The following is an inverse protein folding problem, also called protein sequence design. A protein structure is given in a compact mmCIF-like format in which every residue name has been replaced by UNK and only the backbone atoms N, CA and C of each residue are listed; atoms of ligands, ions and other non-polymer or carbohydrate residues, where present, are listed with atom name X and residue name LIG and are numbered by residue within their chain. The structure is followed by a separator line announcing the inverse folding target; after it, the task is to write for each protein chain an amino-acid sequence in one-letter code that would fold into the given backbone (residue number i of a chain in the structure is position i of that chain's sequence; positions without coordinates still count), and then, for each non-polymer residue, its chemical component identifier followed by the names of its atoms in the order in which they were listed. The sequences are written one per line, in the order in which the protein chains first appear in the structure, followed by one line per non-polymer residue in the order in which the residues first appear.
data_IF_499817458851
#
_entry.id   IF_499817458851
#
_cell.length_a   1.000
_cell.length_b   1.000
_cell.length_c   1.000
_cell.angle_alpha   90.00
_cell.angle_beta   90.00
_cell.angle_gamma   90.00
#
_symmetry.space_group_name_H-M   'P 1'
#
loop_
_entity.id
_entity.type
_entity.pdbx_description
1 polymer ?
#
# COMPACT_ATOMS: atom_id res chain seq x y z
N UNK A 1 32.93 -13.86 9.06
CA UNK A 1 32.60 -13.13 7.26
C UNK A 1 30.97 -13.12 7.31
N UNK A 2 30.15 -11.41 7.68
CA UNK A 2 29.00 -11.46 7.43
C UNK A 2 28.50 -11.77 5.81
N UNK A 3 27.66 -12.71 5.88
CA UNK A 3 27.03 -13.27 4.03
C UNK A 3 26.96 -11.57 3.30
N UNK A 4 27.49 -11.53 2.31
CA UNK A 4 27.57 -10.79 1.24
C UNK A 4 25.69 -9.82 1.54
N UNK A 5 25.51 -8.76 1.32
CA UNK A 5 23.95 -8.37 1.49
C UNK A 5 23.73 -8.61 0.34
N UNK A 6 22.40 -8.94 0.20
CA UNK A 6 22.17 -8.85 -1.12
C UNK A 6 21.34 -7.80 -1.54
N UNK A 7 22.26 -7.27 -3.04
CA UNK A 7 21.40 -6.17 -3.16
C UNK A 7 20.37 -6.20 -3.74
N UNK A 8 19.48 -4.75 -3.47
CA UNK A 8 18.15 -4.31 -3.61
C UNK A 8 17.45 -4.71 -4.92
N UNK A 9 16.30 -4.65 -5.42
CA UNK A 9 15.32 -4.79 -6.82
C UNK A 9 15.75 -3.74 -7.50
N UNK A 10 16.14 -2.88 -6.68
CA UNK A 10 15.76 -1.27 -8.00
C UNK A 10 17.30 -1.07 -7.79
N UNK A 11 18.70 -1.76 -7.05
CA UNK A 11 19.74 -1.44 -7.42
C UNK A 11 20.33 -2.49 -8.55
N UNK A 12 19.34 -3.41 -8.66
CA UNK A 12 20.04 -4.70 -9.60
C UNK A 12 18.89 -4.35 -10.83
N UNK A 13 17.97 -2.88 -11.30
CA UNK A 13 17.48 -2.70 -12.01
C UNK A 13 16.55 -3.74 -12.46
N UNK A 14 16.13 -4.61 -11.69
CA UNK A 14 15.06 -5.45 -11.87
C UNK A 14 13.28 -5.54 -12.06
N UNK A 15 13.03 -3.98 -11.26
CA UNK A 15 11.91 -3.41 -11.01
C UNK A 15 11.72 -2.42 -12.35
N UNK A 16 10.56 -2.32 -12.78
CA UNK A 16 10.52 -1.07 -14.09
C UNK A 16 10.29 -0.12 -13.53
N UNK A 17 10.70 1.14 -14.05
CA UNK A 17 10.53 2.28 -13.97
C UNK A 17 9.50 3.06 -15.12
N UNK A 18 8.59 3.42 -14.56
CA UNK A 18 7.37 4.47 -15.50
C UNK A 18 7.65 5.91 -15.11
N UNK A 19 8.02 6.63 -16.01
CA UNK A 19 8.07 8.14 -15.95
C UNK A 19 7.03 8.92 -16.53
N UNK A 20 6.52 9.66 -15.98
CA UNK A 20 4.88 10.03 -15.59
C UNK A 20 5.19 11.83 -16.41
N UNK A 21 6.66 12.05 -16.58
CA UNK A 21 7.10 13.72 -16.62
C UNK A 21 5.88 14.58 -17.29
N UNK A 22 4.66 13.48 -18.13
CA UNK A 22 4.17 14.72 -19.40
C UNK A 22 2.74 14.03 -18.96
N UNK A 23 2.26 13.29 -17.69
CA UNK A 23 1.05 13.48 -17.25
C UNK A 23 0.45 14.11 -16.53
N UNK A 24 1.13 14.18 -15.09
CA UNK A 24 1.27 15.38 -14.36
C UNK A 24 -0.27 14.61 -13.47
N UNK A 25 -0.57 15.44 -12.35
CA UNK A 25 -1.29 15.39 -11.23
C UNK A 25 -2.88 16.35 -11.66
N UNK A 26 -2.43 17.50 -12.44
CA UNK A 26 -3.40 18.33 -13.12
C UNK A 26 -3.23 18.80 -14.73
N UNK A 27 -2.84 17.39 -15.45
CA UNK A 27 -2.72 17.89 -16.85
C UNK A 27 -3.77 16.97 -16.88
N UNK A 28 -4.67 16.94 -18.42
CA UNK A 28 -5.27 16.07 -19.17
C UNK A 28 -4.41 15.81 -20.02
N UNK A 29 -3.59 14.04 -19.93
CA UNK A 29 -2.83 13.74 -20.60
C UNK A 29 -3.31 13.56 -22.13
N UNK A 30 -2.59 13.42 -22.62
CA UNK A 30 -2.38 13.26 -24.51
C UNK A 30 -3.28 11.72 -24.26
N UNK A 31 -4.24 11.21 -24.79
CA UNK A 31 -4.43 9.81 -25.04
C UNK A 31 -3.83 8.62 -25.23
N UNK A 32 -2.24 9.06 -26.25
CA UNK A 32 -1.63 8.01 -26.56
C UNK A 32 -0.26 7.94 -25.12
N UNK A 33 -0.37 8.80 -24.83
CA UNK A 33 0.59 9.06 -24.00
C UNK A 33 0.35 7.86 -22.39
N UNK A 34 -1.30 8.07 -22.54
CA UNK A 34 -2.14 7.01 -21.22
C UNK A 34 -1.86 6.01 -21.56
N UNK A 35 -2.04 5.67 -22.81
CA UNK A 35 -1.94 4.33 -23.66
C UNK A 35 -1.06 3.77 -23.55
N UNK A 36 0.22 4.40 -23.48
CA UNK A 36 1.36 4.21 -23.38
C UNK A 36 1.80 3.33 -21.84
N UNK A 37 1.59 4.43 -20.93
CA UNK A 37 1.73 3.73 -19.88
C UNK A 37 1.19 2.96 -19.06
N UNK A 38 -0.27 2.39 -19.46
CA UNK A 38 -1.13 1.63 -19.06
C UNK A 38 -0.50 0.43 -19.97
N UNK A 39 0.26 0.36 -20.53
CA UNK A 39 1.07 -0.87 -21.67
C UNK A 39 2.21 -1.32 -20.65
N UNK A 40 3.18 -0.04 -20.40
CA UNK A 40 4.38 -0.08 -19.14
C UNK A 40 4.00 -0.96 -17.74
N UNK A 41 2.30 -0.24 -17.50
CA UNK A 41 1.70 -1.07 -16.41
C UNK A 41 1.29 -2.10 -15.84
N UNK A 42 1.15 -2.65 -16.78
CA UNK A 42 0.13 -3.39 -17.25
C UNK A 42 1.54 -4.86 -17.53
N UNK A 43 2.54 -4.63 -18.32
CA UNK A 43 3.57 -5.60 -18.09
C UNK A 43 4.46 -5.50 -17.34
N UNK A 44 4.47 -4.44 -16.16
CA UNK A 44 4.78 -4.67 -15.03
C UNK A 44 4.64 -5.46 -13.81
N UNK A 45 2.88 -5.08 -13.71
CA UNK A 45 2.12 -5.79 -12.59
C UNK A 45 1.83 -7.06 -12.89
N UNK A 46 1.54 -7.86 -14.41
CA UNK A 46 1.48 -8.99 -14.86
C UNK A 46 2.81 -9.98 -14.69
N UNK A 47 4.34 -9.12 -15.04
CA UNK A 47 5.33 -10.16 -14.59
C UNK A 47 6.10 -10.10 -13.39
N UNK A 48 6.32 -8.96 -12.85
CA UNK A 48 6.36 -8.09 -11.24
C UNK A 48 5.78 -8.50 -9.85
N UNK A 49 4.36 -7.74 -10.29
CA UNK A 49 3.49 -8.11 -9.35
C UNK A 49 3.78 -6.21 -8.35
N UNK A 50 4.91 -5.31 -9.35
CA UNK A 50 5.07 -4.11 -9.22
C UNK A 50 5.65 -3.10 -9.88
N UNK A 51 5.40 -1.73 -9.92
CA UNK A 51 6.74 -0.69 -11.08
C UNK A 51 6.61 0.49 -9.99
N UNK A 52 7.57 1.42 -10.41
CA UNK A 52 8.27 2.72 -9.89
C UNK A 52 7.41 3.82 -10.76
N UNK A 53 6.94 4.76 -10.24
CA UNK A 53 6.35 5.61 -10.69
C UNK A 53 7.43 7.13 -10.41
N UNK A 54 7.94 7.19 -11.31
CA UNK A 54 8.78 9.03 -11.61
C UNK A 54 8.07 9.96 -11.80
N UNK A 55 8.31 11.53 -11.72
CA UNK A 55 8.04 12.55 -12.38
C UNK A 55 6.46 12.84 -12.20
N UNK A 56 5.91 12.22 -10.71
CA UNK A 56 5.06 12.01 -10.79
C UNK A 56 4.27 13.61 -10.33
N UNK A 57 5.11 14.34 -9.74
CA UNK A 57 4.73 15.58 -9.67
C UNK A 57 3.79 15.98 -7.99
N UNK A 58 4.38 15.40 -7.19
CA UNK A 58 4.45 14.88 -6.19
C UNK A 58 5.31 15.22 -5.33
N UNK A 59 5.38 16.42 -4.41
CA UNK A 59 6.80 16.66 -3.77
C UNK A 59 7.45 16.12 -2.53
N UNK A 60 8.43 16.07 -2.71
CA UNK A 60 8.94 14.90 -1.72
C UNK A 60 9.06 15.58 -0.16
N UNK A 61 8.64 16.75 0.21
CA UNK A 61 8.61 18.12 0.53
C UNK A 61 7.87 17.27 1.60
N UNK A 62 5.62 17.35 0.79
CA UNK A 62 4.95 17.25 1.42
C UNK A 62 4.96 15.60 2.33
N UNK A 63 5.97 14.58 1.49
CA UNK A 63 6.22 13.63 2.28
C UNK A 63 6.73 13.58 3.05
N UNK A 64 7.64 14.51 3.63
CA UNK A 64 8.89 14.58 4.73
C UNK A 64 7.62 14.99 5.60
N UNK A 65 6.81 17.00 5.31
CA UNK A 65 6.12 16.57 6.23
C UNK A 65 5.20 16.34 6.91
N UNK A 66 4.45 15.14 6.33
CA UNK A 66 2.86 14.35 6.71
C UNK A 66 4.30 12.91 7.76
N UNK A 67 5.43 13.01 7.27
CA UNK A 67 6.15 11.95 8.27
C UNK A 67 6.69 12.77 9.87
N UNK A 68 7.01 14.23 9.50
CA UNK A 68 6.74 14.83 10.93
C UNK A 68 5.66 15.20 11.82
N UNK A 69 4.57 15.40 11.09
CA UNK A 69 3.28 14.85 11.87
C UNK A 69 2.95 14.11 12.34
N UNK A 70 3.50 12.67 11.64
CA UNK A 70 3.03 11.62 12.72
C UNK A 70 3.99 11.30 13.75
N UNK A 71 5.12 11.55 13.46
CA UNK A 71 5.63 11.93 14.45
C UNK A 71 5.81 12.74 15.67
N UNK A 72 4.99 13.94 15.45
CA UNK A 72 4.09 14.71 16.63
C UNK A 72 3.26 13.72 17.08
N UNK A 73 2.11 13.25 16.16
CA UNK A 73 1.08 12.40 16.58
C UNK A 73 1.62 11.64 17.24
N UNK A 74 2.62 10.53 16.81
CA UNK A 74 3.04 9.53 17.92
C UNK A 74 3.77 9.80 19.14
N UNK A 75 4.15 10.91 19.32
CA UNK A 75 4.63 11.36 20.23
C UNK A 75 3.76 12.07 21.69
N UNK A 76 2.48 12.48 21.36
CA UNK A 76 1.35 12.54 21.92
C UNK A 76 1.66 11.95 23.49
N UNK A 77 0.56 11.60 24.58
CA UNK A 77 -0.01 11.05 25.66
C UNK A 77 -1.03 9.85 24.91
N UNK A 78 -1.02 8.81 25.80
CA UNK A 78 -1.99 7.77 25.40
C UNK A 78 -3.55 8.47 25.08
N UNK A 79 -3.23 9.11 26.54
CA UNK A 79 -5.03 9.86 26.49
C UNK A 79 -5.44 10.91 25.29
N UNK A 80 -4.89 11.64 24.78
CA UNK A 80 -4.64 12.02 23.59
C UNK A 80 -4.80 11.16 22.44
N UNK A 81 -3.79 10.18 22.21
CA UNK A 81 -4.25 9.15 20.81
C UNK A 81 -5.34 8.60 21.28
N UNK A 82 -5.96 8.12 21.91
CA UNK A 82 -7.16 7.19 22.33
C UNK A 82 -8.29 8.23 21.92
N UNK A 83 -8.13 9.09 21.66
CA UNK A 83 -9.07 10.02 21.01
C UNK A 83 -9.81 9.79 19.91
N UNK A 84 -8.66 9.32 18.83
CA UNK A 84 -8.32 9.19 17.62
C UNK A 84 -8.28 7.88 17.44
N UNK A 85 -8.81 6.74 18.29
CA UNK A 85 -8.69 5.36 17.48
C UNK A 85 -9.54 4.81 16.63
N UNK A 86 -9.24 4.03 16.05
CA UNK A 86 -9.56 3.81 14.66
C UNK A 86 -10.78 3.39 14.70
N UNK A 87 -12.28 4.07 13.95
CA UNK A 87 -13.66 3.48 13.80
C UNK A 87 -13.78 2.34 13.36
N UNK A 88 -14.04 1.07 13.63
CA UNK A 88 -14.23 -0.21 12.61
C UNK A 88 -15.45 0.25 11.98
N UNK A 89 -15.83 1.20 11.60
CA UNK A 89 -17.38 1.36 10.69
C UNK A 89 -16.49 1.71 9.38
N UNK A 90 -16.00 3.20 9.30
CA UNK A 90 -15.42 3.67 8.37
C UNK A 90 -13.75 3.62 7.75
N UNK A 91 -13.63 2.73 8.84
CA UNK A 91 -11.59 2.63 8.97
C UNK A 91 -10.78 3.87 9.67
N UNK A 92 -11.59 4.69 9.64
CA UNK A 92 -10.47 6.00 9.89
C UNK A 92 -9.97 6.07 11.53
N UNK A 93 -8.67 6.42 11.29
CA UNK A 93 -8.59 6.73 12.64
C UNK A 93 -6.79 5.94 12.93
N UNK A 94 -6.97 6.30 14.45
CA UNK A 94 -5.24 5.91 14.52
C UNK A 94 -5.38 4.16 14.62
N UNK A 95 -4.40 3.36 14.36
CA UNK A 95 -4.12 2.19 15.17
C UNK A 95 -3.05 1.77 15.62
N UNK A 96 -2.89 2.33 16.86
CA UNK A 96 -1.91 1.36 17.90
C UNK A 96 -1.26 -0.07 17.73
N UNK A 97 0.22 0.40 17.95
CA UNK A 97 0.42 -1.30 17.81
C UNK A 97 0.14 -2.11 18.72
N UNK A 98 -0.09 -4.06 17.85
CA UNK A 98 -0.83 -4.72 18.10
C UNK A 98 -2.25 -4.98 18.15
N UNK A 99 -3.07 -3.55 17.13
CA UNK A 99 -4.41 -3.80 17.08
C UNK A 99 -4.71 -4.34 15.21
N UNK A 100 -3.75 -4.18 14.91
CA UNK A 100 -3.38 -5.06 13.33
C UNK A 100 -2.63 -6.09 13.69
N UNK A 101 -2.32 -7.14 13.06
CA UNK A 101 -1.35 -8.88 13.47
C UNK A 101 -1.27 -9.31 11.91
N UNK A 102 -0.65 -9.43 11.09
CA UNK A 102 -0.66 -10.19 9.83
C UNK A 102 0.28 -11.41 10.39
N UNK A 103 1.13 -11.51 11.15
CA UNK A 103 2.01 -12.62 11.81
C UNK A 103 1.75 -13.10 13.27
N UNK A 104 1.19 -14.06 13.23
CA UNK A 104 0.77 -14.46 14.96
C UNK A 104 2.30 -14.50 15.64
N UNK A 105 3.29 -15.49 14.94
CA UNK A 105 4.94 -15.51 15.54
C UNK A 105 5.81 -14.48 15.88
N UNK A 106 5.39 -13.12 15.50
CA UNK A 106 5.85 -12.02 15.51
C UNK A 106 4.98 -10.77 16.52
N UNK A 107 6.19 -10.43 17.02
CA UNK A 107 5.21 -8.84 17.70
C UNK A 107 5.52 -7.84 16.64
N UNK A 108 4.15 -7.20 15.57
CA UNK A 108 4.11 -6.27 14.85
C UNK A 108 4.32 -5.25 15.66
N UNK A 109 5.37 -3.81 15.13
CA UNK A 109 5.73 -2.54 16.46
C UNK A 109 5.25 -1.66 15.23
N UNK A 110 4.22 -1.25 14.77
CA UNK A 110 3.53 0.10 13.88
C UNK A 110 2.30 0.58 14.45
N UNK A 111 2.67 2.17 14.02
CA UNK A 111 1.77 2.65 14.07
C UNK A 111 1.03 3.58 13.16
N UNK A 112 -0.01 3.25 12.56
CA UNK A 112 -0.54 3.91 11.43
C UNK A 112 -1.64 4.75 11.68
N UNK A 113 -2.20 6.00 10.72
CA UNK A 113 -3.33 7.10 10.90
C UNK A 113 -3.86 6.55 9.59
N UNK A 114 -5.42 6.13 9.66
CA UNK A 114 -6.33 5.79 8.56
C UNK A 114 -6.76 7.26 8.04
N UNK A 115 -6.63 7.97 7.14
CA UNK A 115 -7.55 8.80 6.73
C UNK A 115 -8.45 8.37 4.84
N UNK A 116 -9.78 8.32 5.78
CA UNK A 116 -10.72 7.38 4.27
C UNK A 116 -11.79 8.64 4.07
N UNK A 117 -11.57 9.79 4.40
CA UNK A 117 -12.06 11.14 3.80
C UNK A 117 -11.18 12.42 4.13
N UNK A 118 -11.50 13.92 3.45
CA UNK A 118 -11.02 14.79 3.54
C UNK A 118 -11.06 15.92 4.61
N UNK A 119 -12.42 15.00 5.17
CA UNK A 119 -12.92 15.88 5.91
C UNK A 119 -12.04 16.47 7.24
N UNK A 120 -11.81 17.55 7.62
CA UNK A 120 -10.95 17.84 8.21
C UNK A 120 -11.57 17.66 9.86
N UNK A 121 -12.78 17.73 9.65
CA UNK A 121 -13.63 16.97 11.14
C UNK A 121 -12.87 15.63 11.85
N UNK A 122 -12.04 15.19 11.55
CA UNK A 122 -11.58 13.56 11.88
C UNK A 122 -10.30 13.41 11.87
N UNK A 123 -10.12 14.66 11.88
CA UNK A 123 -8.30 14.75 11.93
C UNK A 123 -7.85 14.77 13.08
N UNK A 124 -6.05 14.96 13.79
CA UNK A 124 -5.75 15.54 14.65
C UNK A 124 -6.11 17.29 14.90
N UNK A 125 -6.62 17.49 16.56
CA UNK A 125 -6.73 18.53 16.77
C UNK A 125 -5.41 19.71 16.47
N UNK A 126 -5.43 20.68 16.08
CA UNK A 126 -4.37 21.73 15.66
C UNK A 126 -4.11 22.04 16.79
N UNK A 127 -4.49 22.03 18.20
CA UNK A 127 -3.69 22.29 19.47
C UNK A 127 -2.87 21.01 19.77
N UNK A 128 -3.17 19.70 19.04
CA UNK A 128 -2.40 19.09 19.46
C UNK A 128 -1.47 18.99 18.27
N UNK A 129 -1.49 18.98 17.07
CA UNK A 129 -0.76 18.72 15.77
C UNK A 129 -1.09 19.33 14.86
N UNK A 130 -0.04 20.98 15.26
CA UNK A 130 -0.76 22.24 14.10
C UNK A 130 -0.67 21.62 13.11
N UNK A 131 -0.70 21.42 12.03
CA UNK A 131 0.08 21.50 10.90
C UNK A 131 -0.66 19.94 10.16
N UNK A 132 -0.78 18.90 10.78
CA UNK A 132 -0.99 17.61 10.69
C UNK A 132 -2.62 17.84 9.42
N UNK A 133 -3.58 18.45 9.62
CA UNK A 133 -4.76 18.36 8.53
C UNK A 133 -4.03 19.34 7.20
N UNK A 134 -3.38 20.38 7.66
CA UNK A 134 -2.66 21.61 6.36
C UNK A 134 -1.92 20.58 5.45
N UNK A 135 -1.00 19.52 6.06
CA UNK A 135 -0.25 18.57 5.06
C UNK A 135 -1.03 17.28 4.54
N UNK A 136 -1.79 16.65 5.43
CA UNK A 136 -2.19 15.01 5.15
C UNK A 136 -3.33 15.49 4.07
N UNK A 137 -4.22 16.82 4.02
CA UNK A 137 -5.32 16.54 3.17
C UNK A 137 -4.77 17.11 1.67
N UNK A 138 -3.45 17.99 1.76
CA UNK A 138 -3.14 18.31 -0.04
C UNK A 138 -2.74 16.66 -0.22
N UNK A 139 -1.44 16.06 0.34
CA UNK A 139 -0.96 14.78 -0.02
C UNK A 139 -1.97 13.99 -0.35
N UNK A 140 -3.17 13.40 0.40
CA UNK A 140 -4.22 12.84 0.25
C UNK A 140 -4.61 12.68 -1.39
N UNK A 141 -5.41 14.06 -1.33
CA UNK A 141 -5.67 14.93 -2.34
C UNK A 141 -4.44 14.43 -4.11
N UNK A 142 -3.76 14.65 -3.74
CA UNK A 142 -2.54 14.39 -4.95
C UNK A 142 -2.86 12.94 -5.25
N UNK A 143 -2.16 11.92 -3.93
CA UNK A 143 -2.89 10.55 -4.22
C UNK A 143 -3.95 10.05 -4.85
N UNK A 144 -5.03 10.53 -4.50
CA UNK A 144 -6.62 10.54 -5.12
C UNK A 144 -6.00 10.90 -6.65
N UNK A 145 -5.94 12.00 -6.97
CA UNK A 145 -5.37 12.62 -8.25
C UNK A 145 -4.87 11.54 -9.31
N UNK A 146 -3.25 11.13 -8.76
CA UNK A 146 -2.55 10.12 -9.17
C UNK A 146 -2.92 8.84 -9.61
N UNK A 147 -4.11 7.92 -8.52
CA UNK A 147 -4.84 6.78 -8.67
C UNK A 147 -5.96 7.04 -9.81
N UNK A 148 -6.15 8.07 -10.36
CA UNK A 148 -7.22 8.02 -11.34
C UNK A 148 -6.06 8.03 -12.30
N UNK A 149 -5.09 8.80 -12.58
CA UNK A 149 -4.65 8.38 -13.53
C UNK A 149 -4.05 7.46 -13.64
N UNK A 150 -3.45 6.51 -12.86
CA UNK A 150 -3.34 4.81 -13.07
C UNK A 150 -4.58 4.09 -13.22
N UNK A 151 -5.84 4.41 -12.85
CA UNK A 151 -7.14 3.89 -13.07
C UNK A 151 -7.61 3.74 -14.79
N UNK A 152 -6.70 5.35 -15.34
CA UNK A 152 -6.95 5.68 -16.74
C UNK A 152 -6.32 4.15 -17.77
N UNK A 153 -5.27 4.64 -17.09
CA UNK A 153 -3.97 3.56 -17.92
C UNK A 153 -4.80 2.47 -17.74
N UNK A 154 -4.82 1.68 -16.63
CA UNK A 154 -4.96 0.09 -16.51
C UNK A 154 -6.03 -0.08 -17.32
N UNK A 155 -7.57 0.81 -17.33
CA UNK A 155 -8.10 0.59 -18.61
C UNK A 155 -8.07 0.94 -19.69
N UNK A 156 -7.56 1.33 -20.24
CA UNK A 156 -6.72 0.87 -21.59
C UNK A 156 -6.35 -0.20 -21.90
N UNK A 157 -4.89 -0.67 -20.66
CA UNK A 157 -4.09 -1.70 -20.80
C UNK A 157 -5.48 -3.24 -20.89
N UNK A 158 -6.01 -3.00 -19.72
CA UNK A 158 -6.73 -4.05 -19.98
C UNK A 158 -7.89 -4.11 -21.02
N UNK A 159 -8.43 -2.86 -22.25
CA UNK A 159 -9.48 -3.29 -23.27
C UNK A 159 -10.80 -2.82 -22.17
N UNK A 160 -10.97 -1.72 -21.22
CA UNK A 160 -12.30 -1.52 -20.91
C UNK A 160 -12.11 0.11 -21.17
N UNK A 161 -13.44 0.68 -20.95
CA UNK A 161 -13.54 1.75 -20.88
C UNK A 161 -13.16 3.10 -20.08
N UNK A 162 -12.06 4.11 -19.73
CA UNK A 162 -11.56 4.70 -19.01
C UNK A 162 -12.44 5.45 -17.82
N UNK A 163 -13.83 5.49 -18.35
CA UNK A 163 -14.72 6.37 -18.14
C UNK A 163 -15.35 5.07 -16.60
N UNK A 164 -15.57 3.54 -17.26
CA UNK A 164 -16.21 3.04 -16.22
C UNK A 164 -15.30 2.11 -15.14
N UNK A 165 -13.94 2.43 -15.32
CA UNK A 165 -13.07 1.93 -14.44
C UNK A 165 -12.92 3.29 -13.39
N UNK A 166 -13.27 4.62 -13.41
CA UNK A 166 -13.36 6.05 -12.87
C UNK A 166 -14.47 5.77 -12.52
N UNK A 167 -15.55 5.53 -12.78
CA UNK A 167 -16.78 5.93 -12.18
C UNK A 167 -16.98 4.59 -11.05
N UNK A 168 -16.52 3.41 -11.12
CA UNK A 168 -16.58 2.51 -9.94
C UNK A 168 -15.49 3.05 -9.13
N UNK A 169 -14.54 3.57 -8.90
CA UNK A 169 -13.87 4.76 -8.01
C UNK A 169 -14.13 5.75 -7.53
N UNK A 170 -15.26 6.34 -8.20
CA UNK A 170 -15.46 7.57 -8.01
C UNK A 170 -15.30 8.31 -6.77
N UNK A 171 -15.45 7.27 -5.51
CA UNK A 171 -16.17 7.94 -4.27
C UNK A 171 -14.77 8.02 -3.08
N UNK A 172 -13.35 8.13 -3.82
CA UNK A 172 -12.35 8.02 -3.05
C UNK A 172 -12.27 8.97 -2.22
N UNK A 173 -11.79 9.25 -1.24
CA UNK A 173 -11.92 9.76 0.14
C UNK A 173 -13.29 10.94 0.36
N UNK A 174 -14.00 10.63 -0.37
CA UNK A 174 -15.55 11.41 -0.02
C UNK A 174 -16.01 10.78 1.55
N UNK A 175 -16.88 11.56 1.97
CA UNK A 175 -17.19 11.80 3.07
C UNK A 175 -18.47 11.03 3.51
N UNK A 176 -19.14 10.59 2.21
CA UNK A 176 -20.00 9.84 2.35
C UNK A 176 -19.86 7.91 2.58
N UNK A 177 -18.59 7.61 2.93
CA UNK A 177 -18.23 6.36 2.99
C UNK A 177 -18.60 5.24 2.13
N UNK A 178 -18.91 5.84 0.88
CA UNK A 178 -19.42 4.96 -0.16
C UNK A 178 -18.21 4.36 -0.78
N UNK A 179 -16.68 4.72 -0.49
CA UNK A 179 -15.74 4.40 -1.03
C UNK A 179 -14.25 3.79 -0.05
N UNK A 180 -14.28 2.77 0.01
CA UNK A 180 -13.55 2.09 1.25
C UNK A 180 -11.65 2.70 0.78
N UNK A 181 -11.23 3.71 -0.16
CA UNK A 181 -9.78 3.59 -0.23
C UNK A 181 -9.32 4.68 0.80
N UNK A 182 -8.04 4.52 1.28
CA UNK A 182 -7.83 4.95 2.55
C UNK A 182 -5.74 5.56 2.26
N UNK A 183 -5.97 6.49 2.76
CA UNK A 183 -4.50 7.00 2.86
C UNK A 183 -4.27 6.86 3.84
N UNK A 184 -2.92 5.39 3.83
CA UNK A 184 -2.44 5.49 5.70
C UNK A 184 -1.36 5.61 5.48
N UNK A 185 -0.66 6.55 6.72
CA UNK A 185 0.32 6.74 7.62
C UNK A 185 1.26 5.93 8.48
N UNK A 186 1.98 5.80 8.20
CA UNK A 186 2.50 4.29 8.86
C UNK A 186 4.02 4.74 9.36
N UNK A 187 4.17 4.17 10.50
CA UNK A 187 5.10 4.63 11.21
C UNK A 187 5.78 3.27 11.79
N UNK A 188 7.04 2.99 11.89
CA UNK A 188 7.64 1.66 12.57
C UNK A 188 8.81 2.60 12.98
N UNK A 189 8.82 1.89 14.83
CA UNK A 189 9.43 2.78 15.92
C UNK A 189 10.76 2.15 15.88
N UNK A 190 12.10 2.65 16.33
CA UNK A 190 13.11 1.32 16.51
C UNK A 190 12.99 0.66 17.13
N UNK A 191 13.52 -0.37 17.36
CA UNK A 191 13.87 -1.92 17.65
C UNK A 191 14.61 -1.75 18.98
N UNK A 192 14.19 -2.35 19.92
CA UNK A 192 14.97 -3.05 20.67
C UNK A 192 16.45 -3.64 20.34
N UNK A 193 17.72 -3.30 21.07
CA UNK A 193 19.06 -3.91 20.30
C UNK A 193 18.31 -5.20 21.00
N UNK A 194 19.19 -6.54 20.36
CA UNK A 194 19.04 -8.18 20.47
C UNK A 194 20.08 -7.93 21.56
N UNK A 195 19.48 -7.94 22.71
CA UNK A 195 20.56 -8.96 23.90
C UNK A 195 21.15 -9.89 23.18
N UNK A 196 22.88 -9.69 23.25
CA UNK A 196 23.94 -10.75 22.90
C UNK A 196 23.26 -12.06 23.79
N UNK A 197 23.00 -12.31 24.37
CA UNK A 197 22.74 -13.76 25.71
C UNK A 197 21.06 -13.71 25.67
N UNK A 198 19.92 -13.23 24.92
CA UNK A 198 18.74 -13.78 24.86
C UNK A 198 18.39 -14.68 23.21
N UNK A 199 19.41 -15.04 22.75
CA UNK A 199 18.95 -15.53 21.23
C UNK A 199 18.90 -16.82 21.27
N UNK A 200 19.35 -17.47 22.75
CA UNK A 200 19.04 -18.32 23.18
C UNK A 200 17.75 -19.39 24.03
N UNK A 201 16.97 -18.29 24.41
CA UNK A 201 15.78 -19.20 25.23
C UNK A 201 14.60 -19.05 24.52
N UNK A 202 13.68 -19.86 24.62
CA UNK A 202 12.57 -20.70 24.26
C UNK A 202 11.51 -19.15 23.78
N UNK A 203 11.82 -18.21 24.78
CA UNK A 203 10.75 -17.03 24.85
C UNK A 203 11.39 -15.71 24.44
N UNK A 204 12.13 -15.91 23.78
CA UNK A 204 12.77 -14.33 23.00
C UNK A 204 11.42 -13.99 21.65
N UNK A 205 11.26 -13.01 22.33
CA UNK A 205 9.66 -12.19 21.53
C UNK A 205 10.85 -12.34 20.31
N UNK A 206 10.27 -12.14 18.82
CA UNK A 206 10.36 -12.33 17.81
C UNK A 206 9.95 -10.93 17.30
N UNK A 207 10.51 -9.68 16.66
CA UNK A 207 9.69 -8.35 16.23
C UNK A 207 9.77 -8.40 14.96
N UNK A 208 8.41 -7.87 14.16
CA UNK A 208 8.62 -7.55 12.68
C UNK A 208 7.62 -6.12 12.46
N UNK A 209 8.23 -5.48 11.49
CA UNK A 209 7.44 -3.86 11.09
C UNK A 209 6.35 -3.99 10.55
N UNK A 210 6.15 -5.71 9.39
CA UNK A 210 4.72 -6.02 9.48
C UNK A 210 4.83 -7.04 8.58
N UNK A 211 3.74 -8.34 9.04
CA UNK A 211 3.93 -9.47 8.18
C UNK A 211 3.77 -9.55 6.95
N UNK A 212 3.50 -11.08 6.58
CA UNK A 212 3.70 -11.45 4.67
C UNK A 212 2.30 -10.78 4.12
N UNK A 213 1.46 -10.23 3.64
CA UNK A 213 0.32 -10.44 2.93
C UNK A 213 -0.21 -9.45 1.72
N UNK A 214 -1.12 -9.72 0.92
CA UNK A 214 -1.14 -8.97 0.03
C UNK A 214 -2.33 -7.82 0.12
N UNK A 215 -2.50 -6.54 -0.52
CA UNK A 215 -3.21 -6.12 -0.47
C UNK A 215 -4.82 -5.97 -1.07
N UNK A 216 -5.64 -5.32 -0.23
CA UNK A 216 -7.13 -6.17 -0.75
C UNK A 216 -7.45 -5.11 -1.79
N UNK A 217 -7.19 -4.17 -2.01
CA UNK A 217 -7.85 -3.47 -3.11
C UNK A 217 -7.15 -3.16 -4.36
N UNK A 218 -7.43 -3.04 -5.20
CA UNK A 218 -7.45 -2.95 -6.57
C UNK A 218 -5.90 -2.34 -6.74
N UNK A 219 -5.24 -1.42 -6.53
CA UNK A 219 -3.59 -1.57 -6.32
C UNK A 219 -3.36 -0.73 -5.61
N UNK A 220 -2.22 -0.77 -4.64
CA UNK A 220 -1.61 0.38 -3.74
C UNK A 220 -0.49 1.46 -4.21
N UNK A 221 -0.79 2.64 -4.08
CA UNK A 221 0.35 3.60 -4.08
C UNK A 221 1.02 4.06 -2.71
N UNK A 222 2.52 3.52 -3.38
CA UNK A 222 3.40 3.49 -1.71
C UNK A 222 4.35 4.19 -1.78
N UNK A 223 4.61 5.28 -0.50
CA UNK A 223 6.18 5.88 -0.98
C UNK A 223 6.29 5.45 0.19
N UNK A 224 7.52 5.51 0.38
CA UNK A 224 8.72 5.11 2.26
C UNK A 224 10.00 6.18 1.65
N UNK A 225 10.21 6.36 3.16
CA UNK A 225 11.96 6.65 3.33
C UNK A 225 12.98 5.47 2.87
N UNK A 226 14.22 5.79 3.13
CA UNK A 226 15.29 5.30 3.31
C UNK A 226 15.69 4.07 3.79
N UNK A 227 14.83 4.03 5.12
CA UNK A 227 15.27 2.94 6.32
C UNK A 227 15.32 1.79 5.60
N UNK A 228 14.57 1.20 4.40
CA UNK A 228 14.55 0.15 4.11
C UNK A 228 13.27 -1.06 4.33
N UNK A 229 13.72 -2.38 4.09
CA UNK A 229 13.02 -3.45 4.94
C UNK A 229 12.09 -4.04 4.07
N UNK A 230 11.52 -3.05 3.15
CA UNK A 230 10.26 -3.85 2.18
C UNK A 230 10.45 -4.64 1.29
N UNK A 231 9.95 -5.81 1.48
CA UNK A 231 10.47 -7.41 0.98
C UNK A 231 9.88 -7.69 0.07
N UNK A 232 9.51 -8.25 -1.15
CA UNK A 232 8.52 -8.71 -2.04
C UNK A 232 8.39 -9.72 -2.24
N UNK A 233 7.87 -10.78 -2.91
CA UNK A 233 8.26 -11.93 -3.47
C UNK A 233 7.32 -11.42 -5.30
N UNK A 234 8.30 -11.60 -5.97
CA UNK A 234 7.79 -11.48 -7.34
C UNK A 234 6.86 -12.43 -7.92
N UNK A 235 6.26 -12.55 -9.32
CA UNK A 235 5.40 -13.53 -9.78
C UNK A 235 6.47 -14.37 -10.39
N UNK A 236 5.55 -15.86 -9.55
CA UNK A 236 6.62 -17.24 -9.91
C UNK A 236 7.86 -17.40 -9.14
N UNK A 237 8.02 -16.35 -8.05
CA UNK A 237 9.15 -16.71 -7.11
C UNK A 237 9.00 -16.71 -6.35
N UNK A 238 9.07 -18.03 -5.31
CA UNK A 238 8.87 -18.29 -3.35
C UNK A 238 9.66 -17.22 -2.46
N UNK A 239 11.14 -16.62 -3.46
CA UNK A 239 12.01 -15.94 -2.73
C UNK A 239 11.61 -14.46 -2.35
N UNK A 240 11.62 -14.29 -0.92
CA UNK A 240 11.87 -12.64 -0.50
C UNK A 240 13.20 -11.95 -1.10
N UNK A 241 12.74 -10.97 -1.62
CA UNK A 241 13.63 -10.16 -1.80
C UNK A 241 13.32 -8.35 -1.99
N UNK A 242 14.32 -7.89 -1.54
CA UNK A 242 14.42 -6.36 -0.38
C UNK A 242 14.08 -5.66 -2.21
N UNK A 243 12.70 -4.81 -1.76
CA UNK A 243 12.80 -3.78 -2.79
C UNK A 243 13.61 -2.34 -2.99
N UNK A 244 14.63 -1.73 -2.15
CA UNK A 244 15.25 -0.68 -2.07
C UNK A 244 14.78 0.43 -2.26
N UNK A 245 15.59 1.83 -2.00
CA UNK A 245 14.70 3.51 -2.19
C UNK A 245 15.19 3.99 -3.19
N UNK A 246 14.52 4.43 -4.03
CA UNK A 246 14.57 5.20 -5.19
C UNK A 246 13.84 6.99 -4.58
N UNK A 247 14.61 7.88 -3.98
CA UNK A 247 13.86 9.21 -3.80
C UNK A 247 13.25 9.95 -4.85
N UNK A 248 11.84 10.11 -3.97
CA UNK A 248 11.07 10.61 -4.82
C UNK A 248 9.91 10.42 -5.44
N UNK A 249 10.18 8.46 -5.42
CA UNK A 249 9.16 7.82 -6.33
C UNK A 249 8.28 7.08 -5.38
N UNK A 250 6.86 6.59 -6.24
CA UNK A 250 6.44 5.77 -5.54
C UNK A 250 6.05 4.60 -6.28
N UNK A 251 5.84 3.14 -5.47
CA UNK A 251 5.76 2.35 -5.64
C UNK A 251 4.40 2.13 -6.19
N UNK A 252 4.02 1.03 -7.09
CA UNK A 252 2.43 0.86 -7.51
C UNK A 252 2.36 -0.63 -8.00
N UNK A 253 1.51 -1.37 -6.69
CA UNK A 253 1.60 -2.91 -6.43
C UNK A 253 0.06 -3.16 -6.70
N UNK A 254 -0.33 -4.41 -7.30
CA UNK A 254 -1.76 -4.83 -7.39
C UNK A 254 -2.00 -5.04 -6.39
N UNK A 255 -3.27 -5.10 -6.28
CA UNK A 255 -4.14 -5.73 -5.10
C UNK A 255 -5.17 -7.40 -5.45
N UNK A 256 -5.27 -7.76 -4.35
CA UNK A 256 -6.19 -8.86 -4.22
C UNK A 256 -7.69 -8.45 -5.66
N UNK A 257 -8.11 -7.29 -5.22
CA UNK A 257 -9.08 -7.34 -6.26
C UNK A 257 -9.40 -7.24 -7.96
N UNK A 258 -7.93 -6.33 -8.02
CA UNK A 258 -7.15 -6.14 -9.36
C UNK A 258 -6.89 -7.94 -9.85
N UNK A 259 -6.62 -8.32 -9.13
CA UNK A 259 -6.40 -10.09 -9.29
C UNK A 259 -7.25 -10.63 -9.42
N UNK A 260 -8.64 -10.65 -8.91
CA UNK A 260 -9.84 -11.52 -8.99
C UNK A 260 -10.33 -10.35 -10.01
N UNK A 261 -10.80 -9.96 -10.31
CA UNK A 261 -11.56 -9.23 -11.69
C UNK A 261 -10.72 -8.93 -12.51
N UNK A 262 -9.31 -9.49 -13.23
CA UNK A 262 -8.36 -9.70 -14.08
C UNK A 262 -8.08 -11.62 -13.99
N UNK A 263 -8.79 -12.09 -13.35
CA UNK A 263 -8.49 -13.87 -13.45
C UNK A 263 -7.31 -13.79 -13.12
N UNK A 264 -6.30 -12.99 -12.44
CA UNK A 264 -4.97 -13.57 -11.89
C UNK A 264 -3.68 -13.30 -13.14
N UNK A 265 -4.55 -12.48 -13.85
CA UNK A 265 -3.42 -11.67 -15.43
C UNK A 265 -2.41 -10.82 -14.41
N UNK A 266 -2.96 -10.14 -13.61
CA UNK A 266 -2.43 -8.71 -13.03
C UNK A 266 -2.51 -9.51 -11.56
N UNK A 267 -1.66 -9.87 -11.30
CA UNK A 267 -1.64 -11.00 -9.86
C UNK A 267 -1.53 -9.96 -8.44
N UNK A 268 -2.15 -10.79 -7.38
CA UNK A 268 -1.79 -9.55 -6.30
C UNK A 268 -0.32 -9.83 -5.56
N UNK A 269 0.60 -8.73 -5.57
CA UNK A 269 1.83 -9.06 -4.56
C UNK A 269 1.70 -8.94 -3.61
N UNK A 270 2.54 -10.51 -3.02
CA UNK A 270 3.04 -10.57 -1.41
C UNK A 270 4.13 -10.06 -1.32
N UNK A 271 3.78 -8.72 -0.03
CA UNK A 271 4.95 -8.58 0.47
C UNK A 271 5.22 -8.68 2.12
N UNK A 272 6.11 -7.77 2.56
CA UNK A 272 6.58 -7.87 3.92
C UNK A 272 7.11 -6.87 4.06
N UNK A 273 7.42 -6.27 5.64
CA UNK A 273 8.37 -5.26 5.96
C UNK A 273 8.90 -6.13 7.18
N UNK A 274 10.40 -6.11 7.06
CA UNK A 274 11.20 -6.83 8.26
C UNK A 274 11.96 -5.78 8.98
N UNK A 275 12.50 -5.91 9.54
CA UNK A 275 13.84 -5.57 10.51
C UNK A 275 15.10 -5.32 10.03
N UNK A 276 15.28 -4.42 9.70
CA UNK A 276 16.25 -4.85 8.51
C UNK A 276 17.72 -5.27 9.91
N UNK A 277 19.05 -5.85 9.29
CA UNK A 277 20.11 -6.59 9.93
C UNK A 277 20.65 -5.16 10.30
N UNK A 278 21.95 -5.10 11.64
CA UNK A 278 22.31 -4.44 11.84
C UNK A 278 21.40 -3.22 13.39
N UNK A 279 22.79 -2.80 14.30
CA UNK A 279 22.14 -1.88 15.53
C UNK A 279 21.80 -0.84 14.80
N UNK A 280 22.41 -0.04 13.60
CA UNK A 280 22.29 1.23 13.05
C UNK A 280 20.69 1.26 12.14
N UNK A 281 20.32 0.41 11.51
CA UNK A 281 19.03 0.33 11.09
C UNK A 281 18.00 -0.24 12.24
N UNK A 282 18.67 -0.98 13.09
CA UNK A 282 17.19 -1.14 14.25
C UNK A 282 17.18 -0.34 14.85
N UNK A 283 17.82 1.23 15.81
CA UNK A 283 17.71 2.03 16.03
C UNK A 283 17.75 3.19 15.72
N UNK A 284 16.48 2.71 14.19
CA UNK A 284 15.83 3.93 13.30
C UNK A 284 14.94 3.77 13.12
N UNK A 285 13.80 4.69 13.29
CA UNK A 285 12.33 4.59 12.76
C UNK A 285 12.61 4.47 11.06
N UNK A 286 11.01 3.98 10.75
CA UNK A 286 11.02 4.29 9.45
C UNK A 286 9.88 4.93 9.12
N UNK A 287 9.21 5.45 7.92
CA UNK A 287 8.32 6.21 7.76
C UNK A 287 7.48 5.70 6.15
N UNK A 288 6.58 5.33 5.86
CA UNK A 288 5.64 5.23 5.08
C UNK A 288 4.51 5.94 4.58
N UNK A 289 4.20 6.15 3.26
CA UNK A 289 2.58 6.65 3.34
C UNK A 289 2.11 5.44 2.12
N UNK A 290 0.99 4.82 2.46
CA UNK A 290 0.16 3.88 1.81
C UNK A 290 -1.22 4.31 0.91
N UNK A 291 -1.38 4.37 -0.06
CA UNK A 291 -2.81 4.88 -0.63
C UNK A 291 -3.15 3.31 -0.98
N UNK A 292 -4.10 3.16 -0.26
CA UNK A 292 -5.06 1.92 -1.00
C UNK A 292 -6.32 2.46 -1.96
N UNK A 293 -5.60 1.92 -2.76
CA UNK A 293 -7.31 2.47 -4.12
C UNK A 293 -8.39 1.25 -4.16
N UNK A 294 -9.62 1.15 -3.54
CA UNK A 294 -10.69 0.48 -3.57
C UNK A 294 -11.84 1.07 -4.55
N UNK A 295 -12.36 -0.29 -5.10
CA UNK A 295 -13.94 0.33 -5.93
C UNK A 295 -14.69 1.25 -4.99
N UNK A 296 -15.80 1.74 -5.82
CA UNK A 296 -17.37 2.01 -4.44
C UNK A 296 -17.77 0.80 -3.69
N UNK A 297 -18.15 0.73 -3.00
CA UNK A 297 -18.96 -0.57 -1.82
C UNK A 297 -19.68 -1.19 -3.27
N UNK A 298 -20.41 -0.17 -3.49
CA UNK A 298 -21.60 -0.98 -4.82
C UNK A 298 -21.42 -1.07 -6.39
N UNK A 299 -20.01 -0.78 -6.65
CA UNK A 299 -19.35 -1.00 -8.10
C UNK A 299 -19.87 -2.45 -8.41
N UNK A 300 -19.45 -2.67 -9.88
CA UNK A 300 -20.01 -3.56 -10.53
C UNK A 300 -19.05 -3.28 -11.95
N UNK A 301 -17.85 -4.20 -11.90
CA UNK A 301 -17.05 -4.10 -13.29
C UNK A 301 -17.12 -4.52 -13.69
N UNK A 302 -17.22 -4.19 -15.11
CA UNK A 302 -17.13 -4.91 -16.58
C UNK A 302 -16.39 -6.02 -16.54
N UNK A 303 -17.14 -6.78 -17.20
CA UNK A 303 -16.07 -7.90 -17.48
C UNK A 303 -15.21 -7.69 -18.57
N UNK A 304 -13.76 -8.37 -18.08
CA UNK A 304 -12.91 -8.08 -18.77
C UNK A 304 -12.90 -9.16 -20.08
N UNK A 305 -12.28 -8.34 -21.00
CA UNK A 305 -12.45 -8.85 -22.54
C UNK A 305 -11.00 -9.78 -22.15
N UNK A 306 -10.31 -9.96 -21.67
CA UNK A 306 -8.77 -10.91 -20.91
C UNK A 306 -9.19 -12.23 -21.46
N UNK A 307 -8.83 -12.58 -22.26
CA UNK A 307 -8.70 -13.99 -22.60
C UNK A 307 -7.93 -14.93 -21.51
N UNK A 308 -8.07 -15.76 -21.08
CA UNK A 308 -7.23 -16.24 -19.93
C UNK A 308 -6.20 -16.91 -20.98
N UNK A 309 -5.12 -16.18 -21.55
CA UNK A 309 -3.37 -16.69 -20.89
C UNK A 309 -3.43 -17.43 -20.15
N UNK A 310 -3.09 -19.17 -20.51
CA UNK A 310 -2.80 -20.26 -19.04
C UNK A 310 -2.21 -19.30 -18.02
N UNK A 311 -2.80 -19.15 -16.96
CA UNK A 311 -2.60 -18.29 -15.85
C UNK A 311 -1.42 -19.43 -15.00
N UNK A 312 -0.40 -18.79 -14.79
CA UNK A 312 0.67 -19.70 -13.54
C UNK A 312 -0.36 -19.68 -12.87
N UNK A 313 -0.16 -21.11 -12.19
CA UNK A 313 -0.78 -21.79 -10.33
C UNK A 313 -0.58 -20.39 -10.22
N UNK A 314 -1.73 -19.94 -9.30
CA UNK A 314 -1.15 -19.22 -7.77
C UNK A 314 -0.12 -19.21 -6.97
N UNK A 315 0.89 -18.69 -6.65
CA UNK A 315 2.05 -19.25 -6.00
C UNK A 315 0.91 -19.73 -4.59
N UNK A 316 1.76 -21.31 -4.53
CA UNK A 316 0.99 -22.10 -2.89
C UNK A 316 1.45 -21.79 -1.91
N UNK A 317 0.85 -19.88 -1.65
CA UNK A 317 0.90 -19.78 -0.29
C UNK A 317 -0.69 -19.76 0.45
N UNK A 318 -1.14 -20.43 0.69
CA UNK A 318 -2.37 -20.36 1.48
C UNK A 318 -1.80 -20.12 3.24
N UNK A 319 -2.74 -19.56 3.79
CA UNK A 319 -4.19 -19.92 4.11
C UNK A 319 -5.23 -19.01 3.35
N UNK A 320 -5.10 -18.12 2.26
CA UNK A 320 -6.05 -16.89 2.36
C UNK A 320 -6.30 -16.53 0.94
N UNK A 321 -5.91 -17.41 0.30
CA UNK A 321 -6.62 -17.25 -1.56
C UNK A 321 -7.22 -18.32 -1.99
N UNK A 322 -8.37 -18.72 -1.20
CA UNK A 322 -9.50 -19.26 -1.82
C UNK A 322 -10.11 -18.40 -2.30
N UNK A 323 -10.26 -17.48 -3.40
CA UNK A 323 -10.64 -16.60 -4.06
C UNK A 323 -11.63 -18.19 -5.67
N UNK A 324 -12.12 -18.93 -4.89
CA UNK A 324 -12.77 -20.13 -6.14
C UNK A 324 -13.45 -19.25 -7.55
N UNK A 325 -13.47 -19.72 -8.73
CA UNK A 325 -13.83 -19.09 -9.94
C UNK A 325 -15.21 -18.70 -10.16
N UNK A 326 -15.92 -18.97 -8.71
CA UNK A 326 -17.46 -19.03 -8.90
C UNK A 326 -17.83 -17.50 -8.59
N UNK A 327 -17.18 -16.44 -8.06
CA UNK A 327 -17.69 -15.29 -7.85
C UNK A 327 -17.90 -14.31 -9.30
N UNK A 328 -18.56 -14.80 -10.13
CA UNK A 328 -19.05 -13.37 -11.36
C UNK A 328 -19.50 -12.17 -10.56
N UNK A 329 -19.73 -12.01 -9.61
CA UNK A 329 -20.32 -10.59 -8.75
C UNK A 329 -19.51 -10.15 -7.53
N UNK A 330 -18.06 -10.32 -7.42
CA UNK A 330 -17.37 -9.82 -6.16
C UNK A 330 -17.83 -8.62 -5.54
N UNK A 331 -18.74 -8.43 -4.57
CA UNK A 331 -19.10 -6.91 -4.14
C UNK A 331 -17.89 -6.61 -3.10
N UNK A 332 -17.59 -5.61 -4.27
CA UNK A 332 -16.32 -4.76 -3.60
C UNK A 332 -16.37 -4.90 -1.60
N UNK A 333 -17.43 -4.44 -1.42
CA UNK A 333 -17.92 -4.22 -0.24
C UNK A 333 -17.78 -5.61 0.71
N UNK A 334 -18.38 -6.91 0.23
CA UNK A 334 -18.26 -8.03 1.03
C UNK A 334 -16.62 -8.59 1.18
N UNK A 335 -15.88 -8.30 -0.08
CA UNK A 335 -14.57 -9.08 0.14
C UNK A 335 -13.53 -7.79 1.14
N UNK A 336 -13.90 -6.64 0.89
CA UNK A 336 -13.28 -5.97 1.88
C UNK A 336 -13.52 -6.46 3.65
N UNK A 337 -15.20 -6.44 3.53
CA UNK A 337 -15.18 -6.56 5.10
C UNK A 337 -15.08 -8.03 5.30
N UNK A 338 -14.62 -9.23 4.93
CA UNK A 338 -14.02 -10.46 4.94
C UNK A 338 -12.58 -9.73 5.70
N UNK A 339 -12.06 -9.53 4.37
CA UNK A 339 -10.80 -9.33 4.72
C UNK A 339 -10.33 -8.23 5.95
N UNK A 340 -11.19 -7.54 6.71
CA UNK A 340 -10.83 -6.79 7.97
C UNK A 340 -11.45 -7.25 9.13
N UNK A 341 -12.35 -8.35 9.03
CA UNK A 341 -12.41 -9.30 9.77
C UNK A 341 -11.76 -10.60 10.46
N UNK A 342 -10.47 -10.70 9.61
CA UNK A 342 -9.25 -11.47 9.51
C UNK A 342 -8.09 -10.80 10.32
N UNK A 343 -8.07 -9.94 9.75
CA UNK A 343 -7.06 -8.59 10.19
C UNK A 343 -7.03 -7.98 11.91
N UNK A 344 -8.47 -7.69 12.24
CA UNK A 344 -8.49 -7.05 13.00
C UNK A 344 -10.06 -8.18 14.58
N UNK A 345 -9.15 -9.31 14.01
CA UNK A 345 -9.75 -10.12 15.18
C UNK A 345 -9.15 -10.42 16.50
#
# INVERSE_FOLDING_TARGET
MAAPQEESLLARCEIPIIDLAHIGTDVCPMKSVVRRIGQQLFNALSTKGLAVLVNHGIADEKLKAVYSDLDNFCALPENCQAQYLRNPVNNHGYVKPGMEQFDATAKELRHSFNITSLSAASMPAQEEVPEFTQHAIPLAQDLTNLSRVVLQALAYAVGVAPTALLASHSGMLTADGRNPSTMRLLYYPPVPPEDEGYCCQADAVHYTRCGAHADYGTFTLLTQDSEGGLEVKLNGSDKWQKVGHLPGAILVQAGEFLAAWTANVLPALVHRVVVPSGAYARARGRHCVAFFCHPDNDAVLPTLPLQAAAAPPPPTFTPHTHLTLHHRLLNAAHHLQKRFRETYA
#
